data_IF_282230803603
#
_entry.id   IF_282230803603
#
_cell.length_a   1.000
_cell.length_b   1.000
_cell.length_c   1.000
_cell.angle_alpha   90.00
_cell.angle_beta   90.00
_cell.angle_gamma   90.00
#
_symmetry.space_group_name_H-M   'P 1'
#
loop_
_entity.id
_entity.type
_entity.pdbx_description
1 polymer ?
#
# COMPACT_ATOMS: atom_id res chain seq x y z
N UNK A 1 8.20 2.42 -14.36
CA UNK A 1 7.93 3.70 -13.42
C UNK A 1 6.65 3.32 -13.12
N UNK A 2 5.67 4.24 -12.20
CA UNK A 2 4.15 4.02 -11.74
C UNK A 2 3.69 3.54 -10.66
N UNK A 3 2.51 4.11 -10.08
CA UNK A 3 2.10 3.56 -8.73
C UNK A 3 0.68 2.92 -9.30
N UNK A 4 0.60 2.01 -8.23
CA UNK A 4 -0.34 1.18 -7.43
C UNK A 4 -0.96 1.36 -6.34
N UNK A 5 -2.45 0.73 -6.31
CA UNK A 5 -2.72 1.02 -5.04
C UNK A 5 -3.56 -0.27 -4.64
N UNK A 6 -3.35 -0.90 -3.73
CA UNK A 6 -4.55 -2.09 -3.31
C UNK A 6 -5.16 -1.77 -2.05
N UNK A 7 -6.50 -2.47 -2.30
CA UNK A 7 -7.87 -2.31 -1.53
C UNK A 7 -8.94 -3.01 -1.32
N UNK A 8 -9.45 -2.78 -0.61
CA UNK A 8 -10.31 -3.76 -0.04
C UNK A 8 -12.01 -2.66 -0.04
N UNK A 9 -13.47 -3.40 -0.52
CA UNK A 9 -14.60 -2.68 -0.24
C UNK A 9 -15.29 -3.33 0.60
N UNK A 10 -16.01 -2.40 1.69
CA UNK A 10 -16.30 -3.01 2.60
C UNK A 10 -17.95 -2.90 2.31
N UNK A 11 -18.73 -3.35 3.53
CA UNK A 11 -20.07 -3.64 3.18
C UNK A 11 -21.15 -2.72 2.74
N UNK A 12 -20.79 -1.41 2.81
CA UNK A 12 -21.25 -0.15 2.77
C UNK A 12 -20.78 0.10 1.40
N UNK A 13 -20.47 -0.48 0.68
CA UNK A 13 -19.58 -0.17 -0.39
C UNK A 13 -17.97 1.22 -0.77
N UNK A 14 -17.78 1.44 0.71
CA UNK A 14 -16.34 2.05 0.85
C UNK A 14 -15.57 1.48 0.50
N UNK A 15 -14.52 1.97 -0.20
CA UNK A 15 -12.92 1.42 -0.36
C UNK A 15 -11.85 1.75 1.03
N UNK A 16 -11.12 0.96 1.27
CA UNK A 16 -10.08 0.92 1.99
C UNK A 16 -8.88 0.37 1.47
N UNK A 17 -8.24 1.67 1.30
CA UNK A 17 -6.97 1.53 0.84
C UNK A 17 -5.87 0.85 1.70
N UNK A 18 -5.05 -0.78 1.48
CA UNK A 18 -4.66 -1.27 2.19
C UNK A 18 -2.67 -0.32 1.84
N UNK A 19 -2.16 -0.31 1.40
CA UNK A 19 -0.70 -0.32 -0.06
C UNK A 19 -1.20 0.62 -0.82
N UNK A 20 0.28 1.62 -1.27
CA UNK A 20 0.17 1.82 -2.34
C UNK A 20 1.44 1.46 -2.81
N UNK A 21 2.24 0.81 -4.10
CA UNK A 21 3.66 0.69 -4.79
C UNK A 21 3.77 1.30 -5.64
N UNK A 22 5.44 1.52 -5.63
CA UNK A 22 5.70 2.66 -6.54
C UNK A 22 6.81 1.81 -7.04
N UNK A 23 8.03 1.82 -7.38
CA UNK A 23 9.23 1.52 -8.54
C UNK A 23 9.85 0.66 -6.94
N UNK A 24 10.03 -0.79 -7.50
CA UNK A 24 11.05 -1.49 -6.89
C UNK A 24 9.85 -2.27 -5.37
N UNK A 25 8.30 -2.01 -5.34
CA UNK A 25 7.60 -2.48 -4.18
C UNK A 25 6.87 -3.76 -4.79
N UNK A 26 6.69 -4.42 -3.46
CA UNK A 26 6.05 -5.78 -4.14
C UNK A 26 4.43 -5.72 -3.42
N UNK A 27 3.49 -6.21 -3.83
CA UNK A 27 2.29 -6.30 -3.36
C UNK A 27 1.42 -7.61 -3.72
N UNK A 28 0.91 -8.11 -2.56
CA UNK A 28 -0.04 -9.05 -2.79
C UNK A 28 -1.26 -9.14 -1.44
N UNK A 29 -2.37 -10.09 -2.42
CA UNK A 29 -2.97 -10.38 -0.97
C UNK A 29 -2.61 -11.73 0.13
N UNK A 30 -1.78 -11.37 0.82
CA UNK A 30 -1.24 -12.62 1.78
C UNK A 30 -1.75 -13.18 2.17
N UNK A 31 -3.21 -12.85 2.50
CA UNK A 31 -4.09 -13.80 3.30
C UNK A 31 -4.70 -14.88 2.34
N UNK A 32 -5.09 -14.25 1.01
CA UNK A 32 -5.15 -15.27 0.17
C UNK A 32 -4.31 -16.40 -0.63
N UNK A 33 -2.93 -15.49 -0.44
CA UNK A 33 -1.97 -16.51 -1.24
C UNK A 33 -1.34 -17.24 0.26
N UNK A 34 -1.84 -17.40 1.27
CA UNK A 34 -1.25 -17.98 2.11
C UNK A 34 -2.47 -19.00 2.62
N UNK A 35 -3.46 -19.10 2.33
CA UNK A 35 -4.60 -19.43 2.68
C UNK A 35 -4.83 -20.65 1.59
N UNK A 36 -4.35 -20.24 0.49
CA UNK A 36 -4.75 -20.28 -1.15
C UNK A 36 -6.31 -20.17 -1.11
N UNK A 37 -7.17 -19.20 -0.90
CA UNK A 37 -8.27 -18.66 -1.20
C UNK A 37 -8.21 -17.78 -2.31
N UNK A 38 -9.73 -17.37 -2.78
CA UNK A 38 -9.94 -16.09 -3.45
C UNK A 38 -9.56 -14.63 -2.46
N UNK A 39 -8.71 -13.68 -3.42
CA UNK A 39 -8.22 -12.49 -2.73
C UNK A 39 -9.24 -11.68 -2.90
N UNK A 40 -9.71 -10.92 -1.74
CA UNK A 40 -9.90 -9.90 -1.18
C UNK A 40 -10.00 -8.59 -1.24
N UNK A 41 -8.52 -8.65 -2.02
CA UNK A 41 -7.61 -7.30 -2.10
C UNK A 41 -7.92 -6.87 -3.71
N UNK A 42 -8.61 -5.89 -4.11
CA UNK A 42 -8.29 -5.57 -5.92
C UNK A 42 -6.74 -4.49 -6.06
N UNK A 43 -6.20 -5.03 -6.50
CA UNK A 43 -5.31 -3.91 -7.07
C UNK A 43 -5.58 -3.49 -8.89
N UNK A 44 -5.12 -1.85 -8.56
CA UNK A 44 -5.34 -1.14 -9.72
C UNK A 44 -3.81 -0.09 -9.87
N UNK A 45 -3.70 -0.04 -10.93
CA UNK A 45 -2.84 1.21 -11.23
C UNK A 45 -3.21 3.04 -11.63
N UNK A 46 -2.70 3.20 -10.79
CA UNK A 46 -3.49 4.91 -10.63
C UNK A 46 -2.79 5.46 -11.66
N UNK A 47 -1.62 5.10 -12.59
CA UNK A 47 -1.36 5.65 -13.78
C UNK A 47 -0.68 4.60 -14.92
N UNK A 48 0.03 5.02 -15.76
CA UNK A 48 0.74 4.18 -16.60
C UNK A 48 1.54 3.44 -16.32
N UNK A 49 1.85 2.01 -15.73
CA UNK A 49 2.94 1.04 -15.03
C UNK A 49 3.01 -0.15 -15.70
N UNK A 50 4.32 -0.09 -15.86
CA UNK A 50 5.11 -1.77 -15.84
C UNK A 50 4.69 -2.67 -14.37
N UNK A 51 4.54 -3.63 -14.39
CA UNK A 51 4.78 -4.49 -13.44
C UNK A 51 5.17 -6.25 -13.90
N UNK A 52 5.35 -6.78 -13.02
CA UNK A 52 5.46 -8.47 -13.09
C UNK A 52 4.80 -9.07 -12.27
N UNK A 53 4.19 -9.71 -12.78
CA UNK A 53 2.89 -10.82 -12.09
C UNK A 53 3.80 -12.00 -12.19
N UNK A 54 3.53 -12.27 -11.12
CA UNK A 54 3.80 -14.03 -10.25
C UNK A 54 2.80 -14.67 -10.08
N UNK A 55 2.27 -15.54 -10.24
CA UNK A 55 1.07 -16.73 -9.28
C UNK A 55 2.12 -17.22 -8.51
N UNK A 56 1.57 -17.73 -7.42
CA UNK A 56 2.01 -18.84 -6.67
C UNK A 56 2.80 -19.72 -6.93
N UNK A 57 2.27 -20.66 -8.24
CA UNK A 57 3.38 -21.49 -8.47
C UNK A 57 4.55 -21.38 -9.26
N UNK A 58 3.94 -19.55 -9.56
CA UNK A 58 5.55 -19.40 -10.11
C UNK A 58 6.43 -18.98 -9.56
N UNK A 59 5.98 -18.30 -8.36
CA UNK A 59 6.91 -17.89 -7.07
C UNK A 59 7.51 -19.28 -6.98
N UNK A 60 6.87 -20.29 -6.81
CA UNK A 60 7.21 -21.80 -6.16
C UNK A 60 8.58 -22.37 -6.60
N UNK A 61 8.24 -22.22 -8.40
CA UNK A 61 9.06 -22.79 -9.42
C UNK A 61 10.36 -22.17 -8.93
N UNK A 62 10.64 -20.96 -9.13
CA UNK A 62 11.90 -20.18 -8.89
C UNK A 62 12.46 -19.71 -7.62
N UNK A 63 11.83 -20.07 -6.51
CA UNK A 63 12.33 -20.38 -5.21
C UNK A 63 13.05 -22.02 -5.65
N UNK A 64 12.37 -23.04 -5.95
CA UNK A 64 13.04 -24.22 -6.02
C UNK A 64 14.22 -24.60 -7.13
N UNK A 65 14.46 -23.30 -8.38
CA UNK A 65 15.09 -23.56 -9.46
C UNK A 65 16.18 -22.63 -8.74
N UNK A 66 16.04 -21.57 -7.81
CA UNK A 66 16.95 -20.32 -7.13
C UNK A 66 17.02 -20.39 -5.83
N UNK A 67 17.16 -21.65 -5.04
CA UNK A 67 17.53 -21.32 -3.57
C UNK A 67 18.13 -20.08 -3.22
N UNK A 68 19.02 -19.55 -3.76
CA UNK A 68 19.68 -18.07 -3.32
C UNK A 68 18.79 -17.00 -3.33
N UNK A 69 17.06 -16.98 -4.49
CA UNK A 69 15.86 -15.97 -4.04
C UNK A 69 15.63 -16.15 -2.85
N UNK A 70 15.66 -16.66 -2.22
CA UNK A 70 14.91 -17.42 -0.57
C UNK A 70 15.51 -15.93 0.30
N UNK A 71 16.91 -15.61 0.99
CA UNK A 71 16.80 -14.74 1.52
C UNK A 71 16.10 -12.78 0.84
N UNK A 72 16.12 -13.13 0.14
CA UNK A 72 15.80 -11.95 -0.58
C UNK A 72 14.28 -12.01 -0.52
N UNK A 73 13.22 -12.98 -1.15
CA UNK A 73 11.68 -12.95 -0.65
C UNK A 73 11.97 -12.51 0.98
N UNK A 74 12.74 -13.30 1.71
CA UNK A 74 12.39 -13.43 3.12
C UNK A 74 12.53 -11.92 3.84
N UNK A 75 13.42 -10.59 3.04
CA UNK A 75 13.46 -9.37 3.36
C UNK A 75 12.59 -8.28 2.88
N UNK A 76 11.99 -8.76 1.96
CA UNK A 76 10.89 -8.10 0.98
C UNK A 76 9.25 -8.41 2.27
N UNK A 77 9.54 -10.11 2.70
CA UNK A 77 8.09 -10.11 3.75
C UNK A 77 8.57 -9.42 5.15
N UNK A 78 9.81 -9.30 5.96
CA UNK A 78 10.24 -9.08 6.49
C UNK A 78 9.98 -6.79 6.36
N UNK A 79 10.20 -6.30 5.46
CA UNK A 79 9.95 -5.27 5.36
C UNK A 79 8.75 -5.06 4.94
N UNK A 80 7.97 -5.98 4.39
CA UNK A 80 6.12 -5.39 4.50
C UNK A 80 5.59 -5.75 6.08
N UNK A 81 5.49 -6.96 6.54
CA UNK A 81 5.91 -6.74 8.70
C UNK A 81 6.23 -5.48 9.33
N UNK A 82 6.90 -4.91 8.54
CA UNK A 82 7.80 -3.94 9.50
C UNK A 82 6.93 -2.27 9.27
N UNK A 83 6.28 -2.37 8.03
CA UNK A 83 5.81 -1.22 7.34
C UNK A 83 4.22 -1.06 7.76
N UNK A 84 3.56 -2.75 7.90
CA UNK A 84 2.05 -2.96 8.46
C UNK A 84 2.25 -2.42 10.08
N UNK A 85 3.50 -3.05 10.83
CA UNK A 85 3.49 -2.80 12.12
C UNK A 85 3.65 -1.32 12.34
N UNK A 86 4.20 -0.51 11.25
CA UNK A 86 5.01 1.00 11.73
C UNK A 86 3.23 1.79 11.71
N UNK A 87 2.82 1.54 10.53
CA UNK A 87 1.22 2.23 10.13
C UNK A 87 0.36 1.73 10.96
N UNK A 88 -0.03 0.47 11.92
CA UNK A 88 -0.73 -0.03 13.17
C UNK A 88 -0.59 1.00 14.06
N UNK A 89 1.11 1.07 14.69
CA UNK A 89 1.45 2.45 15.55
C UNK A 89 1.42 3.84 15.28
N UNK A 90 1.25 4.24 14.02
CA UNK A 90 1.21 5.55 13.83
C UNK A 90 -0.72 6.05 13.87
N UNK A 91 -1.50 4.80 13.50
CA UNK A 91 -2.50 4.77 13.50
C UNK A 91 -3.06 5.27 15.20
N UNK A 92 -2.59 4.44 15.91
CA UNK A 92 -2.76 4.03 17.45
C UNK A 92 -2.11 5.66 17.99
N UNK A 93 -1.09 6.14 17.83
CA UNK A 93 -0.25 6.86 18.43
C UNK A 93 0.03 8.52 17.95
N UNK A 94 -0.53 8.35 16.31
CA UNK A 94 -0.18 10.27 15.83
C UNK A 94 -1.68 10.86 15.11
N UNK A 95 -1.76 12.13 15.20
CA UNK A 95 -2.95 12.35 14.81
C UNK A 95 -3.12 12.74 13.29
N UNK A 96 -4.43 12.63 12.85
CA UNK A 96 -4.24 12.53 10.69
C UNK A 96 -3.17 13.77 10.70
N UNK A 97 -3.12 14.77 10.91
CA UNK A 97 -2.07 15.38 10.13
C UNK A 97 -0.62 15.03 10.21
N UNK A 98 0.24 14.33 11.72
CA UNK A 98 1.02 13.48 11.79
C UNK A 98 1.29 12.44 10.57
N UNK A 99 0.38 12.03 10.72
CA UNK A 99 -0.04 10.62 9.84
C UNK A 99 0.32 11.13 8.05
N UNK A 100 -0.33 12.26 7.91
CA UNK A 100 -0.26 12.64 6.49
C UNK A 100 1.31 13.11 6.23
N UNK A 101 1.79 13.95 7.81
CA UNK A 101 3.19 14.16 7.09
C UNK A 101 4.27 12.98 6.80
N UNK A 102 4.07 12.00 7.51
CA UNK A 102 4.72 10.72 7.13
C UNK A 102 4.30 9.86 5.47
N UNK A 103 2.92 10.05 5.69
CA UNK A 103 2.64 9.23 4.51
C UNK A 103 3.40 10.41 2.89
N UNK A 104 3.70 11.72 2.92
CA UNK A 104 4.66 12.44 2.01
C UNK A 104 5.35 12.17 2.25
N UNK A 105 6.69 11.77 3.10
CA UNK A 105 7.79 11.65 3.39
C UNK A 105 8.47 10.12 2.69
N UNK A 106 7.13 9.48 2.69
CA UNK A 106 7.12 8.06 2.40
C UNK A 106 6.93 8.14 1.00
N UNK A 107 5.70 8.52 0.11
CA UNK A 107 5.55 8.83 -1.03
C UNK A 107 5.40 10.40 -1.33
N UNK A 108 7.14 10.61 -2.07
CA UNK A 108 7.01 12.32 -2.69
C UNK A 108 6.58 12.57 -3.79
N UNK A 109 5.68 13.01 -4.31
CA UNK A 109 5.15 13.14 -5.61
C UNK A 109 3.72 12.35 -5.75
N UNK A 110 3.52 11.48 -4.87
CA UNK A 110 2.45 10.43 -4.72
C UNK A 110 1.19 11.94 -5.49
N UNK A 111 0.32 12.81 -4.81
CA UNK A 111 -0.67 13.97 -4.38
C UNK A 111 -0.49 13.72 -6.32
N UNK A 112 0.79 13.77 -6.85
CA UNK A 112 0.39 13.79 -8.48
C UNK A 112 -0.40 12.58 -9.23
N UNK A 113 -0.09 11.73 -8.60
CA UNK A 113 -1.07 10.70 -9.26
C UNK A 113 -1.72 9.77 -8.75
N UNK A 114 -2.67 10.35 -7.68
CA UNK A 114 -3.40 9.78 -6.40
C UNK A 114 -4.68 10.82 -6.19
N UNK A 115 -5.55 10.77 -6.34
CA UNK A 115 -7.03 10.78 -5.92
C UNK A 115 -6.89 11.44 -4.31
N UNK A 116 -8.02 12.38 -4.13
CA UNK A 116 -7.64 12.75 -2.46
C UNK A 116 -8.26 11.67 -2.20
N UNK A 117 -9.10 10.82 -2.15
CA UNK A 117 -10.09 10.04 -1.81
C UNK A 117 -9.32 9.12 -1.52
N UNK A 118 -8.26 8.39 -2.55
CA UNK A 118 -7.55 7.04 -1.94
C UNK A 118 -6.46 7.41 -1.37
N UNK A 119 -6.04 8.71 -1.30
CA UNK A 119 -5.01 9.40 0.37
C UNK A 119 -6.36 9.36 1.61
N UNK A 120 -7.19 9.98 1.67
CA UNK A 120 -7.94 9.83 2.48
C UNK A 120 -8.48 8.64 2.50
N UNK A 121 -8.80 7.05 2.27
CA UNK A 121 -8.64 6.12 2.54
C UNK A 121 -7.43 5.57 3.17
N UNK A 122 -6.25 5.72 2.36
CA UNK A 122 -5.03 5.06 2.77
C UNK A 122 -5.12 5.65 4.58
N UNK A 123 -5.56 7.04 4.82
CA UNK A 123 -4.74 8.14 5.95
C UNK A 123 -5.76 7.10 7.10
N UNK A 124 -7.57 6.63 6.49
CA UNK A 124 -8.69 6.34 7.18
C UNK A 124 -9.09 7.59 7.72
N UNK A 125 -9.16 8.71 7.28
CA UNK A 125 -10.12 10.02 6.78
C UNK A 125 -10.90 10.36 6.35
N UNK A 126 -11.26 11.15 6.32
CA UNK A 126 -12.68 11.79 5.33
C UNK A 126 -11.92 12.63 4.10
N UNK A 127 -12.00 12.99 2.98
CA UNK A 127 -11.72 13.97 2.05
C UNK A 127 -11.61 15.18 2.72
N UNK A 128 -13.07 15.61 3.98
CA UNK A 128 -12.78 17.02 4.54
C UNK A 128 -12.16 17.27 5.16
N UNK A 129 -11.68 16.21 5.79
CA UNK A 129 -10.60 16.48 7.29
C UNK A 129 -9.16 16.52 6.44
N UNK A 130 -8.86 15.65 5.07
CA UNK A 130 -7.44 15.72 4.50
C UNK A 130 -7.58 17.46 3.74
N UNK A 131 -8.44 17.96 3.24
CA UNK A 131 -8.63 19.06 2.60
C UNK A 131 -8.26 19.84 3.90
N UNK A 132 -8.60 19.76 4.95
CA UNK A 132 -8.46 21.12 6.23
C UNK A 132 -7.22 20.60 6.95
N UNK A 133 -6.29 19.79 6.90
CA UNK A 133 -5.13 19.17 7.26
C UNK A 133 -4.14 20.09 6.26
N UNK A 134 -4.56 20.03 4.84
CA UNK A 134 -3.68 20.78 3.66
C UNK A 134 -3.56 22.53 3.91
N UNK A 135 -5.13 22.88 4.36
CA UNK A 135 -4.99 24.33 4.29
C UNK A 135 -4.27 24.74 5.89
N UNK A 136 -4.22 23.77 6.62
CA UNK A 136 -3.59 24.49 8.22
C UNK A 136 -2.28 24.35 7.96
N UNK A 137 -1.81 23.38 6.73
CA UNK A 137 -0.06 23.55 6.39
C UNK A 137 0.13 25.00 5.70
N UNK A 138 -0.43 25.25 5.17
CA UNK A 138 -0.65 26.18 3.90
C UNK A 138 -0.56 27.64 4.76
N UNK A 139 -0.94 27.81 5.78
CA UNK A 139 -1.20 28.94 7.01
C UNK A 139 0.12 28.74 8.17
N UNK A 140 1.15 28.16 7.44
CA UNK A 140 2.66 27.89 8.47
C UNK A 140 3.41 28.32 7.51
#
# INVERSE_FOLDING_TARGET
GGCLRSYCVDQSGREHTLQFAVKDWWMSDYIALHNNERATLTVECLNDASVIEFNAQQLNEVLTLFPEYEPFQRYILERHVVSLHKRILNQMQLTASERYQLFLDQYPDIERHTRNYHIASFLGITQESLSRIRAEKVKR
#
